data_IF_600100132484
#
_entry.id   IF_600100132484
#
_cell.length_a   1.000
_cell.length_b   1.000
_cell.length_c   1.000
_cell.angle_alpha   90.00
_cell.angle_beta   90.00
_cell.angle_gamma   90.00
#
_symmetry.space_group_name_H-M   'P 1'
#
loop_
_entity.id
_entity.type
_entity.pdbx_description
1 polymer ?
#
# COMPACT_ATOMS: atom_id res chain seq x y z
N UNK A 1 12.62 -39.02 12.84
CA UNK A 1 13.75 -38.39 13.76
C UNK A 1 13.64 -36.78 12.85
N UNK A 2 14.16 -36.61 11.16
CA UNK A 2 14.02 -35.39 11.04
C UNK A 2 12.81 -35.00 10.42
N UNK A 3 11.94 -36.05 9.94
CA UNK A 3 10.38 -35.78 9.52
C UNK A 3 9.47 -35.14 10.77
N UNK A 4 9.98 -35.45 11.84
CA UNK A 4 9.28 -35.04 13.15
C UNK A 4 8.93 -33.95 13.72
N UNK A 5 10.13 -33.54 13.23
CA UNK A 5 10.88 -31.98 13.94
C UNK A 5 10.33 -30.81 13.08
N UNK A 6 10.42 -31.63 11.40
CA UNK A 6 9.92 -30.90 10.40
C UNK A 6 8.12 -30.45 10.27
N UNK A 7 7.62 -31.38 10.87
CA UNK A 7 6.52 -31.51 11.44
C UNK A 7 6.29 -30.30 12.58
N UNK A 8 6.51 -30.20 13.78
CA UNK A 8 6.65 -29.67 14.46
C UNK A 8 7.03 -27.99 14.00
N UNK A 9 7.96 -28.11 13.58
CA UNK A 9 8.53 -26.60 12.71
C UNK A 9 6.94 -26.07 12.01
N UNK A 10 6.58 -27.21 11.11
CA UNK A 10 5.04 -26.40 10.30
C UNK A 10 3.91 -26.23 11.52
N UNK A 11 3.98 -26.93 12.52
CA UNK A 11 3.03 -27.00 12.87
C UNK A 11 2.92 -25.23 14.14
N UNK A 12 4.06 -25.00 14.26
CA UNK A 12 4.61 -23.72 15.06
C UNK A 12 4.35 -22.41 14.12
N UNK A 13 4.67 -22.98 13.08
CA UNK A 13 4.20 -21.90 12.08
C UNK A 13 2.70 -21.33 11.81
N UNK A 14 2.32 -22.61 11.71
CA UNK A 14 0.47 -22.38 11.27
C UNK A 14 0.09 -21.32 12.41
N UNK A 15 0.40 -21.82 13.58
CA UNK A 15 0.03 -21.26 15.00
C UNK A 15 0.61 -19.69 14.77
N UNK A 16 1.65 -19.33 14.10
CA UNK A 16 1.92 -18.26 13.91
C UNK A 16 1.12 -17.35 12.83
N UNK A 17 0.61 -18.02 11.92
CA UNK A 17 0.03 -17.39 10.81
C UNK A 17 -1.15 -17.26 11.37
N UNK A 18 -2.13 -18.21 12.07
CA UNK A 18 -3.41 -18.13 12.67
C UNK A 18 -3.59 -16.73 13.69
N UNK A 19 -2.56 -16.45 14.59
CA UNK A 19 -2.30 -15.63 15.34
C UNK A 19 -1.97 -14.07 14.71
N UNK A 20 -1.65 -14.03 13.75
CA UNK A 20 -1.09 -12.72 12.77
C UNK A 20 -2.46 -12.49 12.20
N UNK A 21 -3.17 -13.80 11.74
CA UNK A 21 -4.35 -13.38 10.95
C UNK A 21 -5.54 -12.83 12.03
N UNK A 22 -5.65 -13.22 13.05
CA UNK A 22 -6.36 -12.55 14.25
C UNK A 22 -6.13 -11.35 14.83
N UNK A 23 -4.78 -10.70 14.36
CA UNK A 23 -4.34 -9.52 14.81
C UNK A 23 -4.80 -8.52 14.00
N UNK A 24 -4.23 -9.26 12.40
CA UNK A 24 -4.73 -8.11 11.18
C UNK A 24 -5.83 -8.00 11.04
N UNK A 25 -7.12 -9.00 11.39
CA UNK A 25 -8.34 -8.80 10.93
C UNK A 25 -9.29 -7.53 11.73
N UNK A 26 -8.91 -7.24 13.12
CA UNK A 26 -9.10 -6.15 13.33
C UNK A 26 -8.53 -4.88 13.07
N UNK A 27 -7.46 -4.67 12.63
CA UNK A 27 -7.17 -3.82 12.26
C UNK A 27 -7.35 -3.30 10.80
N UNK A 28 -7.76 -3.97 10.17
CA UNK A 28 -8.61 -3.72 9.19
C UNK A 28 -10.48 -3.24 9.06
N UNK A 29 -10.72 -3.38 9.83
CA UNK A 29 -12.00 -3.14 10.31
C UNK A 29 -11.62 -1.96 10.46
N UNK A 30 -10.67 -1.55 11.79
CA UNK A 30 -10.71 0.02 12.26
C UNK A 30 -9.96 0.90 11.06
N UNK A 31 -9.28 0.42 10.54
CA UNK A 31 -8.86 1.38 8.98
C UNK A 31 -10.05 1.91 7.83
N UNK A 32 -11.14 0.89 8.27
CA UNK A 32 -12.76 1.00 7.21
C UNK A 32 -13.56 2.26 7.84
N UNK A 33 -13.07 2.07 10.02
CA UNK A 33 -14.18 2.65 10.30
C UNK A 33 -14.37 4.82 9.85
N UNK A 34 -12.87 5.40 9.51
CA UNK A 34 -12.82 6.49 9.10
C UNK A 34 -13.62 6.92 7.39
N UNK A 35 -13.91 5.92 7.24
CA UNK A 35 -14.93 5.91 5.95
C UNK A 35 -16.34 5.53 5.81
N UNK A 36 -17.20 5.85 4.97
CA UNK A 36 -18.89 5.44 5.06
C UNK A 36 -19.19 3.76 5.48
N UNK A 37 -19.44 3.65 6.50
CA UNK A 37 -19.65 2.20 7.66
C UNK A 37 -20.44 1.25 6.08
N UNK A 38 -21.07 2.01 5.22
CA UNK A 38 -22.12 1.00 4.62
C UNK A 38 -21.27 0.86 2.98
N UNK A 39 -20.45 1.54 2.65
CA UNK A 39 -19.87 1.60 0.99
C UNK A 39 -18.52 1.74 1.70
N UNK A 40 -17.65 1.86 2.71
CA UNK A 40 -16.11 1.66 2.53
C UNK A 40 -15.41 2.80 1.64
N UNK A 41 -14.44 2.55 1.37
CA UNK A 41 -13.59 3.39 0.03
C UNK A 41 -13.94 3.67 -0.96
N UNK A 42 -14.22 4.77 -1.53
CA UNK A 42 -14.85 5.26 -3.28
C UNK A 42 -14.00 4.48 -4.23
N UNK A 43 -12.55 4.40 -3.88
CA UNK A 43 -11.43 4.16 -4.41
C UNK A 43 -11.03 2.59 -4.38
N UNK A 44 -11.47 1.84 -3.55
CA UNK A 44 -11.15 0.34 -3.55
C UNK A 44 -12.94 -0.66 -2.88
N UNK A 45 -12.64 -1.58 -4.13
CA UNK A 45 -13.67 -2.96 -3.60
C UNK A 45 -13.05 -3.71 -2.97
N UNK A 46 -13.27 -3.62 -2.03
CA UNK A 46 -12.09 -5.26 -1.21
C UNK A 46 -10.81 -4.37 -0.71
N UNK A 47 -9.78 -5.55 -0.36
CA UNK A 47 -8.46 -5.47 -0.11
C UNK A 47 -7.46 -4.97 -0.59
N UNK A 48 -7.98 -5.75 -2.04
CA UNK A 48 -6.58 -5.01 -3.07
C UNK A 48 -6.85 -5.05 -4.33
N UNK A 49 -7.98 -5.18 -4.50
CA UNK A 49 -9.24 -4.64 -5.93
C UNK A 49 -9.94 -3.06 -6.02
N UNK A 50 -9.67 -2.37 -7.27
CA UNK A 50 -10.19 -0.80 -7.67
C UNK A 50 -11.38 -0.88 -7.69
N UNK A 51 -11.99 -0.25 -7.20
CA UNK A 51 -13.42 0.29 -7.21
C UNK A 51 -14.03 0.44 -9.00
N UNK A 52 -14.89 0.35 -9.35
CA UNK A 52 -15.59 0.66 -10.77
C UNK A 52 -15.47 1.74 -10.85
N UNK A 53 -15.79 3.11 -9.63
CA UNK A 53 -15.13 4.42 -10.41
C UNK A 53 -13.44 4.17 -10.52
N UNK A 54 -12.94 3.52 -9.57
CA UNK A 54 -11.33 4.39 -9.99
C UNK A 54 -10.89 4.06 -11.36
N UNK A 55 -11.52 2.73 -11.65
CA UNK A 55 -11.47 2.09 -13.04
C UNK A 55 -11.67 3.01 -13.47
N UNK A 56 -12.71 3.84 -13.75
CA UNK A 56 -13.17 5.31 -14.59
C UNK A 56 -12.15 5.74 -14.77
N UNK A 57 -12.14 6.40 -13.58
CA UNK A 57 -11.42 7.40 -13.60
C UNK A 57 -9.70 7.23 -13.86
N UNK A 58 -9.07 6.08 -13.33
CA UNK A 58 -7.96 5.84 -14.19
C UNK A 58 -7.87 5.80 -15.95
N UNK A 59 -9.21 5.28 -16.19
CA UNK A 59 -8.97 5.48 -17.69
C UNK A 59 -9.62 6.92 -18.65
N UNK A 60 -10.27 7.21 -18.09
CA UNK A 60 -10.73 8.06 -18.53
C UNK A 60 -10.01 9.69 -18.02
N UNK A 61 -9.50 10.08 -17.30
CA UNK A 61 -8.65 11.00 -16.81
C UNK A 61 -6.70 10.92 -16.59
N UNK A 62 -5.92 11.99 -17.48
CA UNK A 62 -4.91 11.14 -17.31
C UNK A 62 -4.40 12.07 -15.92
N UNK A 63 -5.17 13.32 -15.02
CA UNK A 63 -4.89 13.75 -13.98
C UNK A 63 -6.05 13.52 -13.36
N UNK A 64 -6.25 13.68 -11.75
CA UNK A 64 -7.19 14.31 -10.98
C UNK A 64 -6.81 14.57 -9.89
N UNK A 65 -8.04 15.59 -9.12
CA UNK A 65 -7.71 15.97 -7.87
C UNK A 65 -9.04 15.92 -7.32
N UNK A 66 -9.08 17.05 -6.25
CA UNK A 66 -10.73 17.31 -5.33
C UNK A 66 -10.96 18.59 -5.98
N UNK A 67 -10.39 19.26 -6.66
CA UNK A 67 -10.98 20.53 -7.34
C UNK A 67 -10.40 21.20 -7.88
N UNK A 68 -11.03 21.70 -9.35
CA UNK A 68 -9.90 22.55 -10.27
C UNK A 68 -8.61 23.37 -9.40
N UNK A 69 -8.59 24.34 -8.53
CA UNK A 69 -8.40 25.17 -7.97
C UNK A 69 -7.02 24.85 -7.12
N UNK A 70 -7.03 23.60 -7.27
CA UNK A 70 -5.97 22.52 -6.46
C UNK A 70 -4.50 23.04 -8.02
N UNK A 71 -5.07 23.00 -9.54
CA UNK A 71 -4.02 23.71 -9.78
C UNK A 71 -3.29 25.08 -9.65
N UNK A 72 -4.05 25.85 -8.94
CA UNK A 72 -3.44 27.32 -8.52
C UNK A 72 -1.72 26.90 -7.62
N UNK A 73 -1.51 25.87 -7.34
CA UNK A 73 -0.78 25.19 -6.53
C UNK A 73 0.54 25.18 -7.45
N UNK A 74 0.56 25.02 -9.02
CA UNK A 74 1.78 24.71 -9.88
C UNK A 74 1.35 25.66 -10.59
N UNK A 75 2.90 25.77 -11.48
CA UNK A 75 2.88 26.81 -12.36
C UNK A 75 2.51 26.27 -13.49
N UNK A 76 2.03 27.29 -14.61
CA UNK A 76 1.31 26.81 -15.90
C UNK A 76 2.18 26.01 -16.81
N UNK A 77 3.62 26.22 -16.56
CA UNK A 77 5.04 24.94 -17.42
C UNK A 77 4.93 23.23 -16.20
N UNK A 78 3.95 23.25 -15.36
CA UNK A 78 4.16 22.05 -14.56
C UNK A 78 4.20 20.95 -15.45
N UNK A 79 4.93 19.74 -15.75
CA UNK A 79 4.98 19.25 -16.70
C UNK A 79 4.36 17.41 -15.18
N UNK A 80 3.57 16.97 -15.40
CA UNK A 80 2.77 15.80 -14.50
C UNK A 80 3.55 14.65 -15.54
N UNK A 81 3.85 13.85 -14.50
CA UNK A 81 4.21 12.34 -14.36
C UNK A 81 3.72 11.52 -13.84
N UNK A 82 3.32 9.87 -14.59
CA UNK A 82 2.29 9.01 -13.69
C UNK A 82 3.71 8.57 -13.16
N UNK A 83 3.53 7.76 -12.23
CA UNK A 83 4.24 6.69 -11.46
C UNK A 83 4.29 5.15 -12.15
N UNK A 84 5.33 4.48 -12.13
CA UNK A 84 5.07 3.27 -12.98
C UNK A 84 4.39 1.98 -12.42
N UNK A 85 3.59 1.71 -12.65
CA UNK A 85 2.69 0.46 -12.45
C UNK A 85 3.36 -0.70 -12.42
N UNK A 86 3.75 -1.28 -10.91
CA UNK A 86 4.10 -2.46 -10.78
C UNK A 86 3.30 -3.77 -11.34
N UNK A 87 3.57 -4.85 -11.90
CA UNK A 87 3.11 -5.86 -12.28
C UNK A 87 3.59 -7.12 -10.82
N UNK A 88 2.83 -8.02 -10.39
CA UNK A 88 2.24 -9.03 -9.28
C UNK A 88 3.85 -9.85 -9.35
N UNK A 89 4.45 -10.24 -10.40
CA UNK A 89 5.66 -10.62 -10.50
C UNK A 89 7.05 -9.59 -10.86
N UNK A 90 7.04 -8.29 -10.65
CA UNK A 90 8.10 -7.34 -10.54
C UNK A 90 8.90 -7.67 -9.30
N UNK A 91 9.69 -7.51 -9.44
CA UNK A 91 10.89 -7.84 -8.34
C UNK A 91 11.55 -6.12 -7.63
N UNK A 92 10.51 -6.02 -7.01
CA UNK A 92 10.66 -4.66 -6.16
C UNK A 92 12.10 -4.41 -5.53
N UNK A 93 12.75 -3.87 -6.30
CA UNK A 93 13.95 -3.52 -5.32
C UNK A 93 13.38 -2.23 -5.00
N UNK A 94 13.99 -2.26 -3.92
CA UNK A 94 13.12 -1.52 -2.51
C UNK A 94 14.13 -0.36 -2.80
N UNK A 95 14.06 0.62 -3.62
CA UNK A 95 14.66 1.75 -3.86
C UNK A 95 13.72 3.07 -2.80
N UNK A 96 14.05 3.27 -1.83
CA UNK A 96 14.01 4.26 -0.42
C UNK A 96 14.00 5.45 -0.86
N UNK A 97 13.53 6.19 -1.75
CA UNK A 97 13.17 7.29 -2.12
C UNK A 97 13.47 8.30 -1.01
N UNK A 98 14.71 8.59 -0.39
CA UNK A 98 14.98 9.53 0.45
C UNK A 98 14.20 10.55 0.15
N UNK A 99 13.25 11.54 0.71
CA UNK A 99 12.67 12.82 0.16
C UNK A 99 13.58 13.28 1.67
N UNK A 100 14.43 14.43 1.00
CA UNK A 100 15.37 14.91 1.85
C UNK A 100 15.11 15.95 2.95
N UNK A 101 15.34 15.41 3.94
CA UNK A 101 14.99 15.81 5.23
C UNK A 101 16.18 15.78 6.35
N UNK A 102 17.07 15.89 6.16
CA UNK A 102 18.00 16.07 7.62
C UNK A 102 18.87 14.66 7.67
N UNK A 103 20.17 14.60 6.77
CA UNK A 103 21.00 13.99 7.43
C UNK A 103 21.24 13.50 8.89
N UNK A 104 21.20 12.27 9.46
CA UNK A 104 21.86 12.48 11.08
C UNK A 104 22.27 11.20 10.94
N UNK A 105 24.38 12.05 10.85
CA UNK A 105 25.21 11.48 11.33
C UNK A 105 24.76 10.32 12.51
N UNK A 106 25.15 9.28 11.99
CA UNK A 106 26.01 7.86 13.01
C UNK A 106 26.59 7.05 12.70
N UNK A 107 27.55 7.31 12.80
CA UNK A 107 29.17 6.77 12.57
C UNK A 107 28.68 5.08 13.32
N UNK A 108 29.17 4.01 12.80
CA UNK A 108 29.74 2.79 13.17
C UNK A 108 29.54 1.64 11.82
N UNK A 109 30.71 0.35 12.00
CA UNK A 109 30.55 -0.49 11.57
C UNK A 109 30.57 -0.93 10.13
N UNK A 110 31.66 -1.40 9.42
CA UNK A 110 33.09 -2.26 9.88
C UNK A 110 33.88 -1.84 8.59
#
# INVERSE_FOLDING_TARGET
MDDDKLTETIQKLLIVMQRLDEKIAPMLEVDGELFNKRWGFLSRAGLWDKSHLMRQIEKYADIYTSRVSNFLHYTPFMYFRSQEQTLAHDSYSHYQLQLNGSAVDCSGQN
#
